data_IF_832637932137
#
_entry.id   IF_832637932137
#
_cell.length_a   1.000
_cell.length_b   1.000
_cell.length_c   1.000
_cell.angle_alpha   90.00
_cell.angle_beta   90.00
_cell.angle_gamma   90.00
#
_symmetry.space_group_name_H-M   'P 1'
#
loop_
_entity.id
_entity.type
_entity.pdbx_description
1 polymer ?
#
# COMPACT_ATOMS: atom_id res chain seq x y z
N UNK A 1 1.10 -21.22 25.12
CA UNK A 1 1.50 -19.92 24.68
C UNK A 1 0.19 -19.65 23.60
N UNK A 2 -0.95 -18.90 23.87
CA UNK A 2 -2.16 -18.33 22.95
C UNK A 2 -1.23 -18.08 21.76
N UNK A 3 -2.23 -18.35 20.84
CA UNK A 3 -0.94 -18.01 19.39
C UNK A 3 -1.18 -16.45 18.71
N UNK A 4 -2.04 -15.63 19.46
CA UNK A 4 -1.70 -13.96 19.65
C UNK A 4 -0.24 -14.01 20.63
N UNK A 5 0.61 -14.42 21.13
CA UNK A 5 1.13 -14.16 22.05
C UNK A 5 2.94 -14.64 20.99
N UNK A 6 2.69 -15.67 20.11
CA UNK A 6 3.68 -16.02 19.10
C UNK A 6 3.93 -14.66 18.22
N UNK A 7 3.31 -14.05 17.72
CA UNK A 7 3.09 -12.91 16.90
C UNK A 7 3.01 -13.35 15.72
N UNK A 8 2.80 -12.34 14.48
CA UNK A 8 2.60 -12.93 12.90
C UNK A 8 3.94 -13.67 12.45
N UNK A 9 3.84 -13.65 11.32
CA UNK A 9 5.13 -14.09 10.51
C UNK A 9 5.23 -13.66 9.34
N UNK A 10 6.68 -13.55 8.87
CA UNK A 10 6.82 -12.61 7.39
C UNK A 10 7.75 -14.08 6.75
N UNK A 11 7.26 -14.55 5.03
CA UNK A 11 7.52 -15.10 4.43
C UNK A 11 7.89 -14.28 3.59
N UNK A 12 9.51 -15.36 2.52
CA UNK A 12 10.29 -14.23 1.93
C UNK A 12 9.77 -14.86 0.74
N UNK A 13 9.24 -14.51 -0.57
CA UNK A 13 8.96 -15.14 -1.83
C UNK A 13 9.02 -14.65 -3.13
N UNK A 14 9.47 -15.38 -4.05
CA UNK A 14 9.16 -14.73 -5.50
C UNK A 14 8.79 -15.17 -6.43
N UNK A 15 8.08 -14.50 -7.31
CA UNK A 15 7.57 -14.90 -9.14
C UNK A 15 8.41 -14.72 -10.02
N UNK A 16 8.12 -15.82 -10.79
CA UNK A 16 8.78 -15.19 -11.82
C UNK A 16 7.27 -14.24 -13.25
N UNK A 17 7.68 -12.99 -13.64
CA UNK A 17 7.05 -12.30 -14.19
C UNK A 17 7.49 -12.03 -15.42
N UNK A 18 6.43 -11.54 -16.82
CA UNK A 18 6.78 -11.99 -18.41
C UNK A 18 7.12 -9.85 -18.47
N UNK A 19 7.02 -9.03 -17.51
CA UNK A 19 6.73 -7.45 -17.33
C UNK A 19 8.30 -7.51 -16.64
N UNK A 20 8.90 -8.44 -16.36
CA UNK A 20 10.05 -7.61 -15.36
C UNK A 20 11.42 -9.21 -16.62
N UNK A 21 12.57 -7.95 -15.93
CA UNK A 21 13.82 -9.22 -16.31
C UNK A 21 14.28 -10.12 -15.49
N UNK A 22 13.97 -9.72 -14.40
CA UNK A 22 14.20 -10.72 -12.66
C UNK A 22 12.72 -10.93 -12.38
N UNK A 23 13.24 -12.10 -11.61
CA UNK A 23 11.91 -12.74 -10.88
C UNK A 23 11.49 -11.16 -9.81
N UNK A 24 9.91 -11.20 -9.21
CA UNK A 24 9.53 -10.23 -8.34
C UNK A 24 9.60 -10.77 -7.17
N UNK A 25 10.85 -10.41 -6.54
CA UNK A 25 10.90 -10.68 -4.85
C UNK A 25 9.94 -9.53 -3.99
N UNK A 26 9.39 -10.44 -3.26
CA UNK A 26 8.14 -10.19 -2.08
C UNK A 26 8.30 -10.81 -0.65
N UNK A 27 7.52 -10.13 0.33
CA UNK A 27 7.32 -10.33 1.43
C UNK A 27 6.15 -10.57 1.74
N UNK A 28 5.76 -11.80 2.63
CA UNK A 28 4.41 -11.33 2.78
C UNK A 28 3.88 -11.71 4.67
N UNK A 29 3.41 -10.58 5.31
CA UNK A 29 3.67 -10.80 6.52
C UNK A 29 1.58 -11.59 6.89
N UNK A 30 2.12 -12.47 8.18
CA UNK A 30 0.45 -13.38 7.99
C UNK A 30 0.17 -13.05 9.20
N UNK A 31 -0.49 -12.43 10.22
CA UNK A 31 -1.00 -12.33 11.60
C UNK A 31 -1.25 -13.34 12.51
N UNK A 32 -1.08 -12.80 13.71
CA UNK A 32 -0.93 -14.00 14.12
C UNK A 32 -2.24 -15.04 14.65
N UNK A 33 -2.13 -16.25 14.81
CA UNK A 33 -3.04 -17.35 14.61
C UNK A 33 -3.65 -17.68 13.30
N UNK A 34 -3.28 -17.04 12.35
CA UNK A 34 -3.13 -17.44 10.85
C UNK A 34 -3.14 -19.06 10.58
N UNK A 35 -2.04 -19.82 11.40
CA UNK A 35 -2.25 -21.28 11.24
C UNK A 35 -3.44 -21.81 11.37
N UNK A 36 -3.52 -21.23 12.96
CA UNK A 36 -4.62 -22.22 14.04
C UNK A 36 -6.21 -21.53 13.13
N UNK A 37 -6.36 -20.87 12.71
CA UNK A 37 -7.38 -20.41 11.95
C UNK A 37 -7.70 -20.99 10.46
N UNK A 38 -8.09 -22.34 10.09
CA UNK A 38 -7.63 -22.46 8.73
C UNK A 38 -8.57 -21.87 7.79
N UNK A 39 -10.03 -21.60 8.42
CA UNK A 39 -11.03 -21.30 7.38
C UNK A 39 -10.96 -20.00 7.24
N UNK A 40 -10.56 -18.78 8.49
CA UNK A 40 -10.44 -17.26 8.24
C UNK A 40 -9.68 -16.85 7.01
N UNK A 41 -10.59 -15.91 6.44
CA UNK A 41 -9.53 -15.30 5.29
C UNK A 41 -9.44 -13.86 6.10
N UNK A 42 -8.76 -12.90 4.83
CA UNK A 42 -8.19 -11.62 5.75
C UNK A 42 -8.33 -10.95 4.41
N UNK A 43 -8.16 -9.11 4.63
CA UNK A 43 -7.63 -8.38 3.70
C UNK A 43 -6.88 -8.58 3.38
N UNK A 44 -6.27 -7.33 2.19
CA UNK A 44 -4.58 -7.45 2.11
C UNK A 44 -4.19 -6.43 1.87
N UNK A 45 -3.69 -6.06 2.64
CA UNK A 45 -2.35 -4.36 2.46
C UNK A 45 -1.22 -4.42 1.24
N UNK A 46 -1.19 -4.01 0.37
CA UNK A 46 0.05 -4.42 -0.68
C UNK A 46 0.55 -2.60 -0.12
N UNK A 47 1.96 -2.73 0.24
CA UNK A 47 2.84 -1.93 0.61
C UNK A 47 4.20 -1.70 0.04
N UNK A 48 4.12 -0.81 -0.71
CA UNK A 48 5.67 -0.52 -1.29
C UNK A 48 6.35 0.32 -0.90
N UNK A 49 7.66 0.00 -0.81
CA UNK A 49 8.82 0.72 -0.55
C UNK A 49 9.08 2.37 -1.32
N UNK A 50 9.89 2.69 -0.16
CA UNK A 50 10.72 4.22 -1.21
C UNK A 50 12.00 4.16 -2.14
N UNK A 51 12.12 4.40 -3.01
CA UNK A 51 12.80 4.51 -3.79
C UNK A 51 14.26 3.74 -3.45
N UNK A 52 14.92 3.97 -3.05
CA UNK A 52 16.54 3.56 -2.01
C UNK A 52 16.03 1.95 -1.62
N UNK A 53 15.07 1.63 -0.83
CA UNK A 53 14.59 0.83 0.01
C UNK A 53 14.65 -0.13 -0.70
N UNK A 54 13.91 -1.64 0.30
CA UNK A 54 13.45 -2.53 -0.01
C UNK A 54 12.20 -3.07 0.43
N UNK A 55 12.01 -4.14 0.14
CA UNK A 55 10.52 -4.74 0.41
C UNK A 55 10.58 -5.37 1.52
N UNK A 56 11.37 -4.53 2.68
CA UNK A 56 11.61 -4.60 4.27
C UNK A 56 11.59 -3.69 4.94
N UNK A 57 11.47 -2.53 3.94
CA UNK A 57 11.22 -1.03 4.41
C UNK A 57 10.25 -0.67 5.62
N UNK A 58 9.02 -1.76 5.47
CA UNK A 58 8.00 -1.16 6.15
C UNK A 58 7.74 -2.13 7.93
N UNK A 59 8.53 -3.28 7.19
CA UNK A 59 8.90 -3.94 8.60
C UNK A 59 10.03 -3.31 9.55
N UNK A 60 10.90 -2.60 8.49
CA UNK A 60 11.94 -2.06 9.90
C UNK A 60 11.21 -1.28 10.46
N UNK A 61 10.63 -0.30 9.45
CA UNK A 61 9.50 0.83 10.59
C UNK A 61 8.40 0.40 11.45
N UNK A 62 8.59 -0.99 11.61
CA UNK A 62 7.73 -1.51 12.79
C UNK A 62 6.19 -2.15 12.40
N UNK A 63 6.20 -2.17 10.82
CA UNK A 63 4.65 -2.56 10.74
C UNK A 63 3.97 -3.59 11.10
N UNK A 64 4.84 -5.05 11.20
CA UNK A 64 4.48 -6.48 11.64
C UNK A 64 4.31 -5.84 13.45
N UNK A 65 5.13 -5.54 14.04
CA UNK A 65 5.37 -5.76 15.37
C UNK A 65 3.96 -4.77 15.78
N UNK A 66 3.53 -4.10 15.32
CA UNK A 66 2.16 -2.97 15.34
C UNK A 66 1.36 -3.48 15.26
N UNK A 67 1.18 -4.13 14.08
CA UNK A 67 -0.49 -4.99 13.66
C UNK A 67 -0.57 -5.93 14.42
N UNK A 68 0.60 -6.73 14.76
CA UNK A 68 0.40 -8.15 15.98
C UNK A 68 0.01 -7.20 17.26
N UNK A 69 0.37 -6.27 17.78
CA UNK A 69 0.14 -5.59 19.31
C UNK A 69 -1.65 -5.40 19.03
N UNK A 70 -1.78 -4.78 18.21
CA UNK A 70 -3.32 -3.70 17.58
C UNK A 70 -4.47 -4.69 17.42
N UNK A 71 -3.61 -6.40 16.63
CA UNK A 71 -4.89 -7.17 16.71
C UNK A 71 -5.17 -8.17 17.89
N UNK A 72 -4.12 -8.28 18.62
CA UNK A 72 -3.63 -8.86 20.06
C UNK A 72 -4.87 -8.63 20.92
N UNK A 73 -4.70 -7.18 20.71
CA UNK A 73 -5.92 -6.16 21.80
C UNK A 73 -7.36 -5.54 20.99
N UNK A 74 -7.63 -6.47 19.90
CA UNK A 74 -8.66 -6.58 19.38
C UNK A 74 -9.11 -4.55 18.78
N UNK A 75 -7.83 -3.64 19.02
CA UNK A 75 -8.28 -2.84 18.17
C UNK A 75 -8.18 -2.45 16.68
N UNK A 76 -7.18 -3.74 16.13
CA UNK A 76 -7.60 -3.19 14.85
C UNK A 76 -7.78 -5.21 14.68
N UNK A 77 -8.83 -5.55 13.40
CA UNK A 77 -8.80 -6.79 12.86
C UNK A 77 -7.56 -7.05 12.07
N UNK A 78 -7.42 -8.08 12.24
CA UNK A 78 -5.95 -8.88 11.34
C UNK A 78 -6.20 -8.91 10.31
N UNK A 79 -5.09 -8.79 9.49
CA UNK A 79 -5.21 -8.64 7.97
C UNK A 79 -3.67 -9.14 7.59
N UNK A 80 -3.70 -9.65 5.73
CA UNK A 80 -1.95 -9.53 5.07
C UNK A 80 -1.35 -8.37 5.11
N UNK A 81 -0.06 -8.47 4.69
CA UNK A 81 0.29 -7.24 4.14
C UNK A 81 1.52 -8.25 3.27
N UNK A 82 1.55 -7.24 1.81
CA UNK A 82 2.90 -8.05 1.28
C UNK A 82 3.30 -6.93 0.98
N UNK A 83 4.50 -6.74 0.69
CA UNK A 83 5.77 -6.05 0.48
C UNK A 83 6.48 -6.51 -1.05
N UNK A 84 5.72 -5.97 -1.88
CA UNK A 84 6.72 -5.98 -3.46
C UNK A 84 8.16 -5.58 -3.59
N UNK A 85 9.11 -5.98 -4.11
CA UNK A 85 10.13 -5.08 -4.54
C UNK A 85 9.92 -4.51 -5.75
N UNK A 86 10.47 -3.04 -5.75
CA UNK A 86 10.44 -2.22 -7.07
C UNK A 86 12.30 -2.28 -7.30
N UNK A 87 12.85 -3.38 -7.98
CA UNK A 87 14.12 -3.36 -8.17
C UNK A 87 14.81 -2.67 -9.01
N UNK A 88 14.18 -2.00 -9.91
CA UNK A 88 14.31 -1.16 -10.89
C UNK A 88 14.02 0.18 -10.56
N UNK A 89 14.38 0.72 -9.48
CA UNK A 89 13.55 2.14 -8.84
C UNK A 89 14.25 3.07 -9.62
N UNK A 90 14.87 3.24 -10.41
CA UNK A 90 15.22 4.70 -11.26
C UNK A 90 14.54 4.59 -12.72
N UNK A 91 13.72 3.35 -12.95
CA UNK A 91 13.11 3.05 -14.22
C UNK A 91 11.64 3.85 -13.82
N UNK A 92 10.73 4.76 -14.34
CA UNK A 92 9.46 4.73 -14.39
C UNK A 92 8.29 3.78 -15.55
N UNK A 93 7.19 3.96 -14.54
CA UNK A 93 6.12 3.61 -16.26
C UNK A 93 6.09 4.74 -17.17
N UNK A 94 6.03 4.17 -18.44
CA UNK A 94 5.69 2.49 -18.90
C UNK A 94 6.85 1.62 -18.82
N UNK A 95 8.24 2.14 -18.98
CA UNK A 95 9.33 1.38 -19.46
C UNK A 95 9.89 0.61 -17.84
N UNK A 96 9.08 0.54 -16.80
CA UNK A 96 9.20 -0.50 -15.38
C UNK A 96 7.96 -1.07 -15.72
N UNK A 97 7.74 -2.94 -15.70
CA UNK A 97 6.81 -3.15 -15.45
C UNK A 97 6.54 -3.51 -14.54
N UNK A 98 6.78 -3.31 -13.47
CA UNK A 98 6.43 -3.22 -11.89
C UNK A 98 5.02 -3.33 -11.26
N UNK A 99 4.26 -2.26 -11.86
CA UNK A 99 3.07 -1.85 -11.65
C UNK A 99 2.14 -3.31 -12.46
N UNK A 100 1.98 -3.47 -13.58
CA UNK A 100 1.77 -4.98 -14.12
C UNK A 100 2.12 -6.48 -13.52
N UNK A 101 3.42 -6.01 -13.14
CA UNK A 101 3.70 -7.65 -12.52
C UNK A 101 2.99 -8.16 -10.95
N UNK A 102 2.97 -6.44 -10.51
CA UNK A 102 2.22 -6.67 -9.27
C UNK A 102 -0.13 -6.84 -9.64
N UNK A 103 -0.32 -6.12 -10.83
CA UNK A 103 -1.96 -6.52 -10.57
C UNK A 103 -2.11 -7.78 -11.70
N UNK A 104 -1.09 -7.89 -12.47
CA UNK A 104 -1.40 -9.39 -13.72
C UNK A 104 -0.96 -10.71 -12.74
N UNK A 105 0.24 -10.67 -11.82
CA UNK A 105 1.36 -12.07 -11.33
C UNK A 105 0.96 -11.75 -9.98
N UNK A 106 1.40 -10.87 -9.22
CA UNK A 106 1.61 -10.86 -7.76
C UNK A 106 0.11 -10.82 -6.96
N UNK A 107 -0.74 -10.18 -7.50
CA UNK A 107 -2.36 -10.02 -6.81
C UNK A 107 -3.15 -11.76 -7.13
N UNK A 108 -3.17 -12.59 -8.16
CA UNK A 108 -3.43 -13.78 -8.44
C UNK A 108 -2.88 -14.69 -7.61
N UNK A 109 -1.17 -14.54 -7.74
CA UNK A 109 -0.53 -15.32 -6.52
C UNK A 109 -1.29 -15.59 -5.42
N UNK A 110 -1.02 -14.41 -4.82
CA UNK A 110 -1.52 -14.14 -3.17
C UNK A 110 -2.53 -14.77 -2.80
N UNK A 111 -3.78 -14.56 -4.03
CA UNK A 111 -5.32 -14.97 -3.45
C UNK A 111 -5.48 -16.36 -3.73
N UNK A 112 -4.36 -16.48 -4.72
CA UNK A 112 -4.34 -18.50 -4.67
C UNK A 112 -3.45 -19.22 -3.51
N UNK A 113 -2.32 -18.59 -3.35
CA UNK A 113 -1.15 -19.13 -1.61
C UNK A 113 -1.81 -18.77 -0.56
N UNK A 114 -2.47 -17.66 -0.23
CA UNK A 114 -3.05 -17.60 1.38
C UNK A 114 -4.31 -17.35 0.67
N UNK A 115 -5.18 -17.56 2.42
CA UNK A 115 -6.39 -17.14 2.46
C UNK A 115 -6.88 -15.43 2.77
N UNK A 116 -6.60 -15.14 1.39
CA UNK A 116 -7.38 -13.82 1.41
C UNK A 116 -9.10 -12.99 0.94
N UNK A 117 -9.41 -12.21 1.05
CA UNK A 117 -10.57 -11.88 0.69
C UNK A 117 -10.28 -10.95 -0.53
N UNK A 118 -10.80 -11.98 -1.76
CA UNK A 118 -10.80 -10.95 -3.20
C UNK A 118 -11.07 -9.75 -3.48
N UNK A 119 -12.58 -9.13 -2.79
CA UNK A 119 -13.50 -7.92 -3.25
C UNK A 119 -12.54 -6.80 -2.95
N UNK A 120 -12.43 -5.92 -3.89
CA UNK A 120 -11.48 -4.58 -3.30
C UNK A 120 -12.21 -3.70 -2.37
N UNK A 121 -13.05 -3.88 -1.76
CA UNK A 121 -12.97 -3.29 -0.31
C UNK A 121 -12.06 -3.81 0.45
N UNK A 122 -11.91 -5.39 0.73
CA UNK A 122 -10.86 -5.76 1.43
C UNK A 122 -9.32 -5.59 0.68
N UNK A 123 -8.70 -4.52 0.17
CA UNK A 123 -7.75 -5.17 -0.94
C UNK A 123 -7.50 -3.33 -0.80
N UNK A 124 -6.05 -2.97 -0.07
CA UNK A 124 -6.00 -1.83 -0.12
C UNK A 124 -4.34 -1.32 -1.29
N UNK A 125 -4.27 -0.04 -1.15
CA UNK A 125 -2.40 -0.12 -1.64
C UNK A 125 -1.67 0.96 -1.19
N UNK A 126 -0.80 1.13 -1.02
CA UNK A 126 0.31 2.32 -0.26
C UNK A 126 1.35 2.13 -0.21
N UNK A 127 2.04 3.53 -0.14
CA UNK A 127 3.82 3.23 -0.52
C UNK A 127 4.27 4.73 0.02
N UNK A 128 5.09 4.90 0.03
CA UNK A 128 6.01 5.96 0.63
C UNK A 128 6.54 6.08 -0.70
N UNK A 129 7.26 7.86 -0.63
CA UNK A 129 7.97 8.44 -1.63
C UNK A 129 7.41 7.74 -3.36
N UNK A 130 8.11 6.88 -3.82
CA UNK A 130 8.31 6.42 -5.02
C UNK A 130 7.14 5.20 -4.62
N UNK A 131 6.84 4.20 -3.58
CA UNK A 131 6.34 3.29 -3.65
C UNK A 131 4.80 3.96 -3.33
N UNK A 132 4.75 5.41 -2.77
CA UNK A 132 3.72 6.31 -2.97
C UNK A 132 3.51 6.66 -4.79
N UNK A 133 4.06 6.97 -5.04
CA UNK A 133 3.55 6.58 -6.39
C UNK A 133 3.17 5.78 -7.39
N UNK A 134 3.94 4.36 -7.00
CA UNK A 134 3.37 3.13 -7.51
C UNK A 134 1.95 2.93 -6.85
N UNK A 135 1.67 3.43 -5.86
CA UNK A 135 0.31 3.06 -5.22
C UNK A 135 -0.74 3.68 -5.91
N UNK A 136 -0.05 5.62 -6.03
CA UNK A 136 -1.01 6.22 -6.87
C UNK A 136 -1.38 6.03 -8.28
N UNK A 137 -0.36 5.45 -9.26
CA UNK A 137 -0.55 4.99 -10.62
C UNK A 137 -1.23 3.58 -10.59
N UNK A 138 -0.75 2.57 -9.99
CA UNK A 138 -1.31 1.12 -9.52
C UNK A 138 -3.04 1.59 -9.44
N UNK A 139 -3.36 2.30 -8.35
CA UNK A 139 -4.53 2.31 -7.88
C UNK A 139 -5.78 3.26 -8.05
N UNK A 140 -5.46 4.28 -9.22
CA UNK A 140 -6.25 4.81 -9.81
C UNK A 140 -6.89 3.91 -11.53
N UNK A 141 -5.56 3.30 -12.09
CA UNK A 141 -5.67 2.70 -13.47
C UNK A 141 -6.24 1.26 -12.49
N UNK A 142 -6.44 1.10 -11.64
CA UNK A 142 -7.19 -0.01 -11.07
C UNK A 142 -8.11 -0.05 -10.45
N UNK A 143 -9.40 0.85 -10.42
CA UNK A 143 -10.15 1.23 -9.26
C UNK A 143 -11.17 -0.12 -9.27
N UNK A 144 -11.12 -1.13 -9.96
CA UNK A 144 -11.77 -2.50 -9.79
C UNK A 144 -11.22 -2.95 -8.85
N UNK A 145 -10.30 -3.13 -8.19
CA UNK A 145 -8.76 -4.29 -7.31
C UNK A 145 -8.31 -3.17 -6.09
N UNK A 146 -8.88 -1.89 -6.14
CA UNK A 146 -8.68 -1.37 -4.43
C UNK A 146 -9.40 -0.70 -4.15
N UNK A 147 -9.82 -0.88 -2.81
CA UNK A 147 -10.83 -0.21 -2.49
C UNK A 147 -10.03 1.26 -1.58
N UNK A 148 -9.02 1.17 -1.44
CA UNK A 148 -8.40 1.97 -0.59
C UNK A 148 -6.91 2.41 -1.11
N UNK A 149 -6.45 3.87 -2.02
CA UNK A 149 -5.19 4.22 -1.67
C UNK A 149 -4.24 4.81 -0.89
N UNK A 150 -3.38 5.05 -0.29
CA UNK A 150 -2.55 5.46 0.52
C UNK A 150 -1.22 5.90 -0.11
N UNK A 151 -0.43 7.68 0.03
CA UNK A 151 -0.15 7.92 -0.50
C UNK A 151 1.06 8.80 0.28
N UNK A 152 2.16 8.63 0.72
CA UNK A 152 2.75 9.02 1.95
C UNK A 152 4.09 9.63 1.37
N UNK A 153 4.19 10.81 1.75
CA UNK A 153 5.00 11.49 1.02
C UNK A 153 5.74 11.83 -0.54
N UNK A 154 4.44 11.68 -1.03
CA UNK A 154 4.73 11.23 -2.79
C UNK A 154 4.98 12.12 -3.71
N UNK A 155 6.00 12.27 -3.92
CA UNK A 155 6.00 12.90 -5.77
C UNK A 155 5.47 12.13 -6.86
N UNK A 156 4.34 12.60 -7.56
CA UNK A 156 3.95 11.74 -8.34
C UNK A 156 5.55 11.69 -9.69
N UNK A 157 5.28 10.37 -10.02
CA UNK A 157 5.76 10.12 -11.28
C UNK A 157 6.05 11.23 -12.58
N UNK A 158 6.77 11.78 -13.14
CA UNK A 158 7.13 12.32 -13.85
C UNK A 158 6.01 11.94 -15.26
N UNK A 159 6.15 10.76 -15.13
CA UNK A 159 4.84 10.21 -16.74
C UNK A 159 3.64 10.25 -16.28
N UNK A 160 3.66 10.12 -15.60
CA UNK A 160 2.18 10.25 -14.69
C UNK A 160 1.48 11.68 -14.76
N UNK A 161 1.22 12.37 -15.58
CA UNK A 161 1.18 14.18 -15.89
C UNK A 161 -0.39 14.41 -15.12
N UNK A 162 -0.66 15.28 -14.89
CA UNK A 162 -1.86 15.91 -14.07
C UNK A 162 -2.86 15.96 -15.19
N UNK A 163 -2.84 15.63 -16.41
CA UNK A 163 -3.66 15.49 -17.54
C UNK A 163 -4.21 14.63 -18.25
N UNK A 164 -2.90 13.22 -17.39
CA UNK A 164 -3.67 11.79 -17.33
C UNK A 164 -4.19 11.27 -16.38
N UNK A 165 -4.08 11.58 -15.28
CA UNK A 165 -4.32 11.52 -13.73
C UNK A 165 -6.03 11.80 -14.15
N UNK A 166 -5.80 13.51 -14.71
CA UNK A 166 -7.15 13.69 -14.38
C UNK A 166 -8.22 12.80 -15.23
N UNK A 167 -7.93 12.07 -16.28
CA UNK A 167 -8.31 11.58 -17.36
C UNK A 167 -8.77 9.86 -16.72
N UNK A 168 -7.75 9.62 -15.80
CA UNK A 168 -7.62 8.38 -14.74
C UNK A 168 -9.31 8.57 -13.99
N UNK A 169 -8.95 9.60 -13.45
CA UNK A 169 -10.19 10.08 -12.06
C UNK A 169 -11.59 10.12 -13.03
N UNK A 170 -11.61 11.14 -13.77
CA UNK A 170 -12.72 11.03 -15.25
C UNK A 170 -13.12 9.73 -15.56
N UNK A 171 -12.84 8.71 -15.71
CA UNK A 171 -12.90 7.39 -16.41
C UNK A 171 -13.58 6.51 -15.29
N UNK A 172 -13.06 6.78 -13.52
CA UNK A 172 -14.25 6.10 -12.55
C UNK A 172 -15.27 6.78 -12.06
N UNK A 173 -15.92 5.31 -12.09
CA UNK A 173 -17.19 5.94 -11.65
C UNK A 173 -17.07 6.27 -9.96
N UNK A 174 -18.09 7.20 -9.57
CA UNK A 174 -17.85 8.02 -8.05
C UNK A 174 -17.59 6.84 -6.88
N UNK A 175 -18.79 6.29 -7.01
CA UNK A 175 -18.68 4.84 -6.24
C UNK A 175 -17.82 3.64 -5.70
N UNK A 176 -16.73 3.75 -7.59
CA UNK A 176 -15.34 2.98 -7.34
C UNK A 176 -14.29 3.68 -7.10
N UNK A 177 -14.58 5.19 -6.88
CA UNK A 177 -13.49 5.86 -6.13
C UNK A 177 -12.79 4.90 -4.92
N UNK A 178 -11.58 4.63 -4.97
CA UNK A 178 -11.00 4.52 -3.58
C UNK A 178 -10.71 5.41 -2.78
N UNK A 179 -10.86 5.05 -1.14
CA UNK A 179 -10.44 6.14 -0.40
C UNK A 179 -9.41 6.52 -0.13
N UNK A 180 -8.82 7.74 -0.23
CA UNK A 180 -7.36 8.03 -1.20
C UNK A 180 -6.98 9.34 0.67
N UNK A 181 -5.98 8.76 1.29
CA UNK A 181 -4.90 8.99 2.28
C UNK A 181 -3.54 9.63 1.71
N UNK A 182 -3.27 11.10 1.73
CA UNK A 182 -2.20 11.58 1.60
C UNK A 182 -1.56 12.20 2.76
N UNK A 183 -0.29 12.14 2.79
CA UNK A 183 -0.03 12.77 3.93
C UNK A 183 2.01 13.61 3.05
N UNK A 184 2.43 14.50 3.94
CA UNK A 184 3.72 14.52 4.00
C UNK A 184 4.13 15.54 5.29
N UNK A 185 5.51 15.36 5.39
CA UNK A 185 6.23 16.47 6.48
C UNK A 185 6.61 18.12 6.09
N UNK A 186 6.29 18.66 6.87
CA UNK A 186 6.45 20.40 6.51
C UNK A 186 7.62 20.73 6.17
N UNK A 187 8.66 19.70 5.98
CA UNK A 187 9.99 20.13 5.53
C UNK A 187 10.52 18.88 4.67
N UNK A 188 9.28 18.51 4.45
CA UNK A 188 9.63 17.14 3.39
C UNK A 188 10.15 17.93 2.12
N UNK A 189 11.62 17.50 1.13
CA UNK A 189 12.27 18.01 -0.06
C UNK A 189 11.46 17.92 -0.99
N UNK A 190 10.28 17.08 -1.13
CA UNK A 190 9.80 16.69 -2.14
C UNK A 190 7.79 17.35 -2.05
N UNK A 191 7.90 17.76 -0.73
CA UNK A 191 6.44 18.56 -0.45
C UNK A 191 5.97 19.01 -1.53
N UNK A 192 6.57 20.13 -2.15
CA UNK A 192 5.63 20.68 -3.70
C UNK A 192 5.15 19.71 -4.40
N UNK A 193 5.96 19.00 -4.67
CA UNK A 193 5.48 17.62 -5.84
C UNK A 193 4.09 17.19 -5.18
N UNK A 194 4.40 16.97 -3.90
CA UNK A 194 3.34 16.14 -3.20
C UNK A 194 2.16 17.24 -3.30
N UNK A 195 1.76 18.24 -2.98
CA UNK A 195 0.86 19.47 -2.65
C UNK A 195 0.52 19.75 -4.61
N UNK A 196 0.84 19.27 -5.79
CA UNK A 196 0.66 18.78 -6.84
C UNK A 196 -0.24 18.27 -7.14
N UNK A 197 0.09 17.00 -7.08
CA UNK A 197 -1.53 15.96 -6.41
C UNK A 197 -2.56 16.23 -5.76
N UNK A 198 -2.51 17.07 -4.41
CA UNK A 198 -3.32 17.25 -3.88
C UNK A 198 -4.26 18.60 -4.30
N UNK A 199 -3.74 19.68 -4.93
CA UNK A 199 -4.21 20.24 -5.76
C UNK A 199 -5.04 19.81 -6.78
N UNK A 200 -4.70 18.94 -7.65
CA UNK A 200 -5.34 18.36 -8.31
C UNK A 200 -6.49 17.30 -8.14
N UNK A 201 -6.51 16.53 -7.08
CA UNK A 201 -7.81 16.39 -6.15
C UNK A 201 -8.95 17.36 -5.79
N UNK A 202 -8.33 18.18 -5.37
CA UNK A 202 -9.23 19.35 -5.05
C UNK A 202 -9.87 19.75 -6.78
N UNK A 203 -9.16 19.92 -7.31
CA UNK A 203 -9.59 20.62 -8.44
C UNK A 203 -10.51 19.63 -9.36
N UNK A 204 -10.60 18.12 -9.30
CA UNK A 204 -10.96 17.48 -9.82
C UNK A 204 -12.22 17.61 -8.97
N UNK A 205 -12.31 18.18 -7.88
CA UNK A 205 -13.40 17.40 -6.51
C UNK A 205 -13.52 15.88 -5.83
N UNK A 206 -11.89 15.51 -5.96
CA UNK A 206 -12.51 13.66 -5.49
C UNK A 206 -11.62 13.81 -4.00
N UNK A 207 -12.65 13.30 -3.27
CA UNK A 207 -13.13 13.22 -2.12
C UNK A 207 -11.45 12.44 -1.82
N UNK A 208 -10.73 13.41 -0.80
CA UNK A 208 -9.56 12.33 0.02
C UNK A 208 -8.91 13.35 1.16
N UNK A 209 -8.48 12.50 1.99
CA UNK A 209 -7.52 12.99 3.44
C UNK A 209 -6.57 13.44 3.11
N UNK A 210 -6.11 14.71 3.36
CA UNK A 210 -4.69 14.95 3.45
C UNK A 210 -4.40 15.51 4.69
N UNK A 211 -3.04 15.55 4.94
CA UNK A 211 -2.45 15.56 6.35
C UNK A 211 -0.87 16.15 6.20
N UNK A 212 -0.68 17.40 6.53
CA UNK A 212 0.90 18.14 6.79
C UNK A 212 1.07 18.56 8.21
N UNK A 213 2.21 17.78 8.04
CA UNK A 213 2.69 17.21 10.01
C UNK A 213 4.05 17.82 9.94
N UNK A 214 4.45 18.20 11.28
CA UNK A 214 6.07 18.47 11.37
C UNK A 214 6.57 17.32 10.90
N UNK A 215 8.15 17.31 10.25
CA UNK A 215 9.12 16.77 10.15
C UNK A 215 9.75 16.87 8.86
N UNK A 216 10.36 15.63 7.98
CA UNK A 216 10.51 15.98 6.67
C UNK A 216 10.23 14.21 5.87
N UNK A 217 11.60 14.16 5.05
CA UNK A 217 11.39 12.88 3.88
C UNK A 217 12.53 11.63 4.94
N UNK A 218 11.81 11.35 5.76
CA UNK A 218 12.86 10.28 6.46
C UNK A 218 11.89 9.12 7.33
N UNK A 219 12.81 8.07 7.73
CA UNK A 219 12.41 7.20 8.70
C UNK A 219 11.46 7.40 9.58
N UNK A 220 12.14 8.75 10.55
CA UNK A 220 11.33 9.02 11.51
C UNK A 220 10.44 9.65 11.32
N UNK A 221 9.71 10.45 10.28
CA UNK A 221 8.43 10.48 9.91
C UNK A 221 7.80 9.83 9.42
N UNK A 222 7.96 8.77 9.28
CA UNK A 222 6.95 7.75 8.58
C UNK A 222 7.01 6.26 9.44
N UNK A 223 7.64 6.51 10.38
CA UNK A 223 7.36 5.78 11.80
C UNK A 223 6.96 6.62 12.78
N UNK A 224 6.98 7.95 13.03
CA UNK A 224 5.89 8.34 14.10
C UNK A 224 4.24 8.29 13.55
N UNK A 225 3.84 8.53 12.20
CA UNK A 225 2.86 8.00 11.40
C UNK A 225 2.40 6.69 10.98
N UNK A 226 3.23 5.75 11.18
CA UNK A 226 2.75 4.17 10.51
C UNK A 226 1.24 4.06 11.44
N UNK A 227 1.01 4.24 12.63
CA UNK A 227 -0.19 3.48 13.42
C UNK A 227 -1.33 4.14 12.64
N UNK A 228 -1.33 5.58 12.20
CA UNK A 228 -2.02 6.39 11.94
C UNK A 228 -2.45 5.53 10.59
N UNK A 229 -1.48 5.20 9.44
CA UNK A 229 -1.21 5.00 8.76
C UNK A 229 -2.40 3.39 8.38
N UNK A 230 -1.54 2.33 9.21
CA UNK A 230 -2.77 1.45 9.29
C UNK A 230 -3.91 1.69 10.02
N UNK A 231 -4.18 2.23 11.06
CA UNK A 231 -5.55 2.43 11.37
C UNK A 231 -6.32 2.82 10.30
N UNK A 232 -5.65 3.67 9.62
CA UNK A 232 -6.62 3.96 7.93
C UNK A 232 -7.24 3.33 7.21
N UNK A 233 -5.99 2.51 6.71
CA UNK A 233 -6.30 1.14 6.09
C UNK A 233 -7.24 0.13 6.50
N UNK A 234 -7.24 -0.38 7.58
CA UNK A 234 -7.76 -1.09 8.13
C UNK A 234 -9.38 -0.70 8.85
N UNK A 235 -9.56 0.59 8.60
CA UNK A 235 -10.64 1.01 9.15
C UNK A 235 -11.89 0.56 8.83
N UNK A 236 -11.77 0.09 7.34
CA UNK A 236 -13.41 -0.71 6.96
C UNK A 236 -13.66 -1.98 7.10
N UNK A 237 -12.44 -2.70 7.73
CA UNK A 237 -12.04 -4.11 7.82
C UNK A 237 -12.35 -4.17 9.42
N UNK A 238 -14.10 -4.32 9.40
CA UNK A 238 -14.13 -4.95 10.69
C UNK A 238 -14.16 -6.38 11.49
N UNK A 239 -13.75 -6.95 12.31
CA UNK A 239 -14.37 -8.45 12.25
C UNK A 239 -15.45 -8.65 12.12
N UNK A 240 -16.26 -9.99 11.31
CA UNK A 240 -17.26 -10.53 11.64
C UNK A 240 -17.57 -11.25 12.59
N UNK A 241 -18.44 -10.77 13.36
CA UNK A 241 -18.92 -11.85 14.36
C UNK A 241 -19.61 -12.68 14.42
#
# INVERSE_FOLDING_TARGET
MACWEKGGQVIESQLESEYLKKPLEYRVYLPPCYAEQPERRYPVLYLIHGQTYRNDHWLNLGAADLVDRLAATGEMAPFLMVFPYDRDHYISPPENGFGEAIVADLIPAIDTEFRTLPERADRAIGGISRGGNWAVHIGLQHPEIFGALGAHSTPIFSSDTNPEIAKWLEAIPLERLPRIFMDAGENDRWLQYTLIFEDLLNTENIPHEWHLYPGYHDDDYWQAHLEEYLRWYASPWRESH
#
